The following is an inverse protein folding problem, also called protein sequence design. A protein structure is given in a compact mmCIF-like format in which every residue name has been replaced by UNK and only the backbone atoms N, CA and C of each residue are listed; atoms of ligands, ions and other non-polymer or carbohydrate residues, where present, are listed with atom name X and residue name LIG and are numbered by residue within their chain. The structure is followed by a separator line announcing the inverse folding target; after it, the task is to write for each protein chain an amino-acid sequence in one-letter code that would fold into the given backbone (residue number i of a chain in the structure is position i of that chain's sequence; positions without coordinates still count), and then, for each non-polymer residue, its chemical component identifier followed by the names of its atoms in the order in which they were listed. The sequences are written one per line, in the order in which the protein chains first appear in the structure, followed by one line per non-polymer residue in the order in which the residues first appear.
data_IF_064424423065
#
_entry.id   IF_064424423065
#
_cell.length_a   1.000
_cell.length_b   1.000
_cell.length_c   1.000
_cell.angle_alpha   90.00
_cell.angle_beta   90.00
_cell.angle_gamma   90.00
#
_symmetry.space_group_name_H-M   'P 1'
#
loop_
_entity.id
_entity.type
_entity.pdbx_description
1 polymer ?
#
# COMPACT_ATOMS: atom_id res chain seq x y z
N UNK A 1 -57.81 15.64 -1.43
CA UNK A 1 -56.60 15.95 -1.31
C UNK A 1 -55.73 14.75 -0.23
N UNK A 2 -56.25 14.00 -0.13
CA UNK A 2 -55.92 13.10 1.11
C UNK A 2 -54.70 11.96 0.34
N UNK A 3 -55.64 11.63 -0.77
CA UNK A 3 -55.17 10.10 -1.68
C UNK A 3 -53.69 9.89 -1.94
N UNK A 4 -53.79 11.14 -2.71
CA UNK A 4 -52.04 11.36 -3.36
C UNK A 4 -50.67 11.17 -2.30
N UNK A 5 -51.00 11.76 -1.16
CA UNK A 5 -49.32 11.65 -0.66
C UNK A 5 -49.21 9.86 0.52
N UNK A 6 -50.62 9.43 0.38
CA UNK A 6 -50.42 7.67 0.54
C UNK A 6 -49.80 6.98 -0.25
N UNK A 7 -50.31 7.46 -1.81
CA UNK A 7 -49.37 6.48 -2.90
C UNK A 7 -48.30 6.77 -3.11
N UNK A 8 -47.65 8.21 -2.73
CA UNK A 8 -45.98 8.62 -2.64
C UNK A 8 -45.50 7.89 -1.76
N UNK A 9 -46.08 8.07 -1.01
CA UNK A 9 -45.30 7.11 0.49
C UNK A 9 -44.82 5.86 0.55
N UNK A 10 -46.06 4.86 -0.09
CA UNK A 10 -45.76 3.47 -0.51
C UNK A 10 -44.94 3.21 -1.33
N UNK A 11 -45.12 3.94 -2.82
CA UNK A 11 -43.46 3.69 -3.70
C UNK A 11 -42.43 3.84 -3.31
N UNK A 12 -42.30 5.00 -2.36
CA UNK A 12 -40.95 4.98 -1.48
C UNK A 12 -40.82 4.03 -0.77
N UNK A 13 -41.36 3.67 0.06
CA UNK A 13 -41.20 2.16 0.97
C UNK A 13 -40.70 1.19 0.19
N UNK A 14 -41.60 0.91 -0.88
CA UNK A 14 -41.60 -0.24 -1.75
C UNK A 14 -40.00 -0.35 -2.52
N UNK A 15 -40.06 0.53 -3.14
CA UNK A 15 -38.34 1.23 -3.49
C UNK A 15 -37.21 1.05 -2.61
N UNK A 16 -37.41 1.37 -1.58
CA UNK A 16 -36.42 0.85 -0.19
C UNK A 16 -36.35 -0.54 0.26
N UNK A 17 -37.30 -1.01 0.01
CA UNK A 17 -37.30 -2.36 0.70
C UNK A 17 -37.01 -3.34 -0.76
N UNK A 18 -37.09 -2.74 -1.41
CA UNK A 18 -36.54 -3.63 -3.29
C UNK A 18 -35.35 -3.71 -3.24
N UNK A 19 -34.38 -2.40 -3.18
CA UNK A 19 -33.38 -1.78 -2.44
C UNK A 19 -32.68 -3.26 -1.58
N UNK A 20 -33.17 -2.60 -0.41
CA UNK A 20 -32.51 -3.89 0.50
C UNK A 20 -32.97 -5.42 0.45
N UNK A 21 -34.04 -5.72 -0.28
CA UNK A 21 -34.19 -7.30 -0.20
C UNK A 21 -33.14 -7.64 -2.14
N UNK A 22 -33.09 -6.76 -2.66
CA UNK A 22 -32.25 -6.82 -3.88
C UNK A 22 -30.47 -6.59 -3.05
N UNK A 23 -30.16 -5.92 -1.81
CA UNK A 23 -28.68 -6.11 -1.04
C UNK A 23 -28.60 -7.34 -0.34
N UNK A 24 -29.55 -7.88 0.19
CA UNK A 24 -29.61 -9.66 1.05
C UNK A 24 -30.00 -10.68 -0.20
N UNK A 25 -30.21 -10.28 -1.12
CA UNK A 25 -30.35 -11.59 -2.19
C UNK A 25 -29.47 -11.45 -2.89
N UNK A 26 -28.77 -10.29 -3.61
CA UNK A 26 -27.52 -10.49 -4.60
C UNK A 26 -25.96 -10.00 -3.55
N UNK A 27 -25.89 -10.23 -3.03
CA UNK A 27 -24.98 -9.63 -1.89
C UNK A 27 -24.19 -8.89 -2.58
N UNK A 28 -24.76 -7.57 -2.20
CA UNK A 28 -23.70 -6.23 -2.30
C UNK A 28 -22.57 -6.58 -1.48
N UNK A 29 -21.70 -7.15 -1.93
CA UNK A 29 -20.24 -7.13 -1.96
C UNK A 29 -19.56 -6.25 -2.22
N UNK A 30 -18.72 -5.17 -1.11
CA UNK A 30 -17.59 -3.99 -1.40
C UNK A 30 -16.94 -4.02 -2.13
N UNK A 31 -16.46 -5.78 -2.99
CA UNK A 31 -15.93 -5.95 -4.33
C UNK A 31 -16.30 -6.88 -5.38
N UNK A 32 -15.83 -6.73 -6.46
CA UNK A 32 -16.02 -7.51 -7.48
C UNK A 32 -16.20 -9.01 -6.91
N UNK A 33 -16.97 -10.15 -7.49
CA UNK A 33 -16.67 -10.89 -7.29
C UNK A 33 -15.49 -11.97 -7.55
N UNK A 34 -14.43 -11.38 -9.04
CA UNK A 34 -13.16 -12.16 -9.11
C UNK A 34 -12.67 -11.48 -7.67
N UNK A 35 -12.47 -10.44 -7.37
CA UNK A 35 -11.78 -9.87 -5.92
C UNK A 35 -11.85 -10.36 -5.04
N UNK A 36 -13.42 -10.77 -5.00
CA UNK A 36 -13.93 -11.48 -3.43
C UNK A 36 -12.94 -12.91 -3.92
N UNK A 37 -13.01 -13.73 -4.73
CA UNK A 37 -12.36 -14.61 -4.87
C UNK A 37 -11.06 -14.69 -4.81
N UNK A 38 -10.14 -14.15 -5.54
CA UNK A 38 -9.34 -14.12 -5.42
C UNK A 38 -8.53 -13.51 -3.91
N UNK A 39 -9.31 -12.63 -3.31
CA UNK A 39 -9.36 -12.44 -1.43
C UNK A 39 -9.50 -14.12 -0.80
N UNK A 40 -10.32 -14.30 -1.09
CA UNK A 40 -10.58 -15.80 -0.55
C UNK A 40 -9.45 -16.93 -0.92
N UNK A 41 -9.12 -16.87 -1.82
CA UNK A 41 -7.56 -18.09 -2.01
C UNK A 41 -6.36 -17.00 -1.72
N UNK A 42 -6.49 -16.44 -1.62
CA UNK A 42 -5.08 -15.56 -0.72
C UNK A 42 -5.09 -15.47 0.89
N UNK A 43 -6.31 -15.61 1.45
CA UNK A 43 -6.44 -15.89 2.74
C UNK A 43 -6.69 -17.37 2.79
N UNK A 44 -6.42 -18.28 2.48
CA UNK A 44 -6.28 -19.48 2.16
C UNK A 44 -4.99 -20.23 1.92
N UNK A 45 -4.31 -19.69 0.80
CA UNK A 45 -3.17 -20.51 0.71
C UNK A 45 -1.87 -19.74 0.85
N UNK A 46 -2.32 -17.95 0.61
CA UNK A 46 -0.75 -17.36 0.77
C UNK A 46 -0.74 -16.93 -0.75
N UNK A 47 -0.92 -17.48 -1.50
CA UNK A 47 -0.28 -17.58 -2.70
C UNK A 47 -1.44 -16.68 -4.03
N UNK A 48 -1.03 -16.10 -4.51
CA UNK A 48 -1.84 -15.06 -5.51
C UNK A 48 -1.63 -14.28 -6.62
N UNK A 49 -0.37 -15.18 -7.01
CA UNK A 49 0.01 -14.64 -8.57
C UNK A 49 -0.51 -14.12 -9.61
N UNK A 50 -0.28 -12.86 -10.04
CA UNK A 50 -1.34 -12.17 -11.32
C UNK A 50 -2.35 -11.78 -10.71
N UNK A 51 -3.04 -12.08 -9.15
CA UNK A 51 -4.24 -11.36 -9.18
C UNK A 51 -4.85 -10.30 -8.86
N UNK A 52 -5.69 -9.39 -9.30
CA UNK A 52 -7.15 -8.86 -9.03
C UNK A 52 -7.17 -8.21 -7.60
N UNK A 53 -6.71 -7.91 -6.56
CA UNK A 53 -6.56 -7.15 -5.23
C UNK A 53 -6.55 -6.21 -5.04
N UNK A 54 -7.17 -5.61 -6.47
CA UNK A 54 -6.97 -3.82 -6.05
C UNK A 54 -8.34 -3.58 -4.94
N UNK A 55 -7.82 -2.53 -3.93
CA UNK A 55 -9.08 -1.37 -3.09
C UNK A 55 -9.48 -2.35 -1.89
N UNK A 56 -8.44 -3.63 -1.94
CA UNK A 56 -9.15 -4.78 -1.03
C UNK A 56 -8.67 -4.24 0.49
N UNK A 57 -9.02 -4.74 1.45
CA UNK A 57 -8.80 -4.47 2.95
C UNK A 57 -8.18 -6.14 3.75
N UNK A 58 -7.07 -5.86 3.98
CA UNK A 58 -5.91 -5.98 4.02
C UNK A 58 -5.39 -6.12 6.10
N UNK A 59 -6.41 -5.22 6.43
CA UNK A 59 -5.31 -4.45 8.03
C UNK A 59 -4.75 -5.35 8.68
N UNK A 60 -4.00 -5.37 9.04
CA UNK A 60 -2.98 -6.56 10.02
C UNK A 60 -3.24 -7.84 9.92
N UNK A 61 -3.00 -8.04 8.56
CA UNK A 61 -3.27 -9.05 7.94
C UNK A 61 -2.03 -10.06 8.19
N UNK A 62 -1.56 -11.65 8.16
CA UNK A 62 -0.25 -12.30 8.15
C UNK A 62 -0.11 -12.60 6.85
N UNK A 63 0.49 -11.74 5.66
CA UNK A 63 0.57 -12.44 4.82
C UNK A 63 2.19 -12.77 4.19
N UNK A 64 2.71 -13.25 5.71
CA UNK A 64 4.62 -13.83 5.79
C UNK A 64 4.45 -14.72 4.75
N UNK A 65 5.59 -14.60 3.95
CA UNK A 65 6.31 -15.68 2.77
C UNK A 65 4.95 -15.49 1.78
N UNK A 66 4.31 -14.77 1.83
CA UNK A 66 2.90 -14.74 0.71
C UNK A 66 3.53 -14.56 -0.34
N UNK A 67 2.98 -15.20 -1.61
CA UNK A 67 3.35 -15.05 -3.10
C UNK A 67 2.23 -14.61 -3.87
N UNK A 68 2.54 -12.81 -3.64
CA UNK A 68 1.21 -12.31 -4.63
C UNK A 68 2.21 -11.07 -5.59
N UNK A 69 3.15 -11.82 -6.48
CA UNK A 69 3.68 -11.38 -7.29
C UNK A 69 3.08 -11.17 -8.28
N UNK A 70 3.32 -10.28 -9.53
CA UNK A 70 2.51 -9.87 -10.82
C UNK A 70 0.89 -9.28 -9.98
N UNK A 71 0.66 -9.15 -8.83
CA UNK A 71 -0.62 -8.75 -8.09
C UNK A 71 -1.11 -7.44 -8.29
N UNK A 72 -2.31 -7.17 -8.67
CA UNK A 72 -3.25 -5.83 -8.94
C UNK A 72 -3.30 -5.05 -7.43
N UNK A 73 -2.52 -4.82 -6.52
CA UNK A 73 -3.02 -3.99 -5.24
C UNK A 73 -3.41 -2.45 -5.21
N UNK A 74 -3.39 -1.66 -6.27
CA UNK A 74 -3.77 -0.62 -6.78
C UNK A 74 -4.87 0.12 -5.36
N UNK A 75 -4.69 1.26 -4.51
CA UNK A 75 -5.71 1.78 -3.93
C UNK A 75 -5.39 0.74 -2.42
N UNK A 76 -5.09 -0.41 -2.30
CA UNK A 76 -5.29 -1.43 -1.21
C UNK A 76 -4.53 -0.96 -0.11
N UNK A 77 -5.84 -1.51 1.39
CA UNK A 77 -5.17 -0.99 2.65
C UNK A 77 -4.44 -2.75 2.80
N UNK A 78 -3.14 -2.35 3.13
CA UNK A 78 -2.07 -3.70 3.79
C UNK A 78 -1.87 -2.74 5.34
N UNK A 79 -2.64 -1.78 5.83
CA UNK A 79 -1.86 -1.04 6.89
C UNK A 79 -1.50 -2.19 8.33
N UNK A 80 -0.46 -1.88 8.71
CA UNK A 80 -0.22 -2.92 9.52
C UNK A 80 0.23 -4.34 9.61
N UNK A 81 -0.16 -4.93 8.36
CA UNK A 81 0.24 -6.14 8.14
C UNK A 81 1.76 -6.43 8.11
N UNK A 82 1.83 -7.88 8.06
CA UNK A 82 3.26 -9.03 8.01
C UNK A 82 3.23 -9.38 7.02
N UNK A 83 4.26 -8.82 5.93
CA UNK A 83 4.31 -9.27 4.47
C UNK A 83 6.34 -9.33 4.36
N UNK A 84 6.58 -10.09 5.95
CA UNK A 84 8.12 -10.63 5.95
C UNK A 84 7.85 -12.05 5.09
N UNK A 85 9.26 -11.71 4.33
CA UNK A 85 9.57 -12.51 3.57
C UNK A 85 8.57 -12.65 1.92
N UNK A 86 7.47 -11.61 2.04
CA UNK A 86 6.61 -12.16 0.54
C UNK A 86 7.10 -11.66 -0.46
N UNK A 87 6.69 -12.08 -1.70
CA UNK A 87 7.13 -12.28 -2.83
C UNK A 87 6.57 -11.09 -3.61
N UNK A 88 6.94 -9.65 -3.94
CA UNK A 88 6.24 -9.00 -4.54
C UNK A 88 7.09 -8.27 -6.03
N UNK A 89 7.39 -8.75 -6.48
CA UNK A 89 7.69 -8.50 -7.58
C UNK A 89 6.83 -8.69 -8.63
N UNK A 90 6.84 -7.65 -9.57
CA UNK A 90 6.25 -7.14 -10.98
C UNK A 90 4.96 -6.31 -10.23
N UNK A 91 4.47 -6.47 -8.85
CA UNK A 91 3.60 -5.99 -8.01
C UNK A 91 3.63 -4.31 -8.48
N UNK A 92 1.45 -4.04 -8.44
CA UNK A 92 1.66 -2.98 -8.77
C UNK A 92 0.27 -2.83 -7.38
N UNK A 93 1.26 -1.69 -6.22
CA UNK A 93 1.11 -1.05 -5.20
C UNK A 93 1.00 0.83 -5.45
N UNK A 94 0.87 1.35 -6.46
CA UNK A 94 0.34 2.56 -6.61
C UNK A 94 -0.92 2.87 -5.62
N UNK A 95 -0.74 4.19 -4.98
CA UNK A 95 -1.63 4.86 -3.87
C UNK A 95 -2.37 3.80 -2.83
N UNK A 96 -1.18 2.46 -2.66
CA UNK A 96 -1.90 1.92 -1.42
C UNK A 96 -1.21 2.38 -0.40
N UNK A 97 -2.14 1.67 0.82
CA UNK A 97 -2.19 2.07 2.45
C UNK A 97 -1.25 1.03 2.85
N UNK A 98 0.37 1.38 3.30
CA UNK A 98 1.15 0.27 4.06
C UNK A 98 1.74 0.94 5.33
N UNK A 99 0.88 1.53 5.94
CA UNK A 99 0.92 2.16 7.32
C UNK A 99 1.49 1.50 7.94
N UNK A 100 2.64 1.66 8.87
CA UNK A 100 3.52 0.42 9.71
C UNK A 100 3.45 -1.31 9.24
N UNK A 101 3.35 -1.40 8.20
CA UNK A 101 3.95 -2.47 7.26
C UNK A 101 4.90 -2.78 7.63
N UNK A 102 4.87 -4.59 7.84
CA UNK A 102 6.16 -4.96 8.23
C UNK A 102 6.64 -5.63 6.34
N UNK A 103 7.72 -5.28 6.00
CA UNK A 103 8.09 -5.66 4.33
C UNK A 103 10.19 -6.68 4.63
N UNK A 104 10.30 -6.91 6.30
CA UNK A 104 11.11 -7.43 6.39
C UNK A 104 11.77 -8.47 5.43
N UNK A 105 12.81 -8.33 4.42
CA UNK A 105 12.93 -9.24 3.85
C UNK A 105 12.61 -9.74 2.32
N UNK A 106 11.10 -9.07 2.17
CA UNK A 106 10.37 -8.90 1.09
C UNK A 106 11.19 -8.94 0.32
N UNK A 107 10.90 -9.54 -1.12
CA UNK A 107 11.17 -8.89 -2.67
C UNK A 107 10.07 -8.20 -3.18
N UNK A 108 11.23 -7.17 -3.41
CA UNK A 108 10.29 -5.86 -4.52
C UNK A 108 10.89 -5.56 -5.87
N UNK A 109 11.20 -6.79 -6.71
CA UNK A 109 11.79 -5.99 -7.93
C UNK A 109 10.33 -5.72 -8.67
N UNK A 110 10.78 -4.76 -9.71
CA UNK A 110 10.25 -3.67 -10.39
C UNK A 110 8.83 -3.57 -9.77
N UNK A 111 8.85 -3.74 -8.58
CA UNK A 111 7.06 -3.15 -8.51
C UNK A 111 7.01 -1.94 -7.99
N UNK A 112 5.76 -1.28 -8.43
CA UNK A 112 5.03 -0.25 -8.82
C UNK A 112 4.33 0.31 -7.13
N UNK A 113 5.56 1.36 -5.96
CA UNK A 113 5.26 2.04 -4.85
C UNK A 113 5.13 3.74 -5.20
N UNK A 114 4.69 4.31 -6.53
CA UNK A 114 4.31 5.11 -6.68
C UNK A 114 2.90 5.63 -5.62
N UNK A 115 3.00 6.66 -5.07
CA UNK A 115 2.22 7.28 -4.26
C UNK A 115 1.83 6.81 -2.80
N UNK A 116 2.67 5.38 -2.75
CA UNK A 116 2.38 4.62 -1.82
C UNK A 116 2.30 5.21 -0.27
N UNK A 117 1.78 4.93 0.62
CA UNK A 117 2.22 5.37 2.21
C UNK A 117 2.33 4.43 2.44
N UNK A 118 4.05 4.90 3.12
CA UNK A 118 4.79 3.47 3.77
C UNK A 118 5.20 4.50 5.42
N UNK A 119 4.67 4.99 5.29
CA UNK A 119 4.85 5.93 7.15
C UNK A 119 5.34 4.61 8.25
N UNK A 120 6.12 4.88 9.46
CA UNK A 120 6.31 3.67 10.15
C UNK A 120 6.48 2.28 9.42
N UNK A 121 6.71 1.99 8.35
CA UNK A 121 6.96 1.03 8.07
C UNK A 121 8.57 0.14 7.71
N UNK A 122 8.37 -1.36 8.23
CA UNK A 122 9.64 -1.64 8.36
C UNK A 122 10.18 -2.22 7.10
N UNK A 123 11.34 -1.94 6.63
CA UNK A 123 11.66 -2.30 4.85
C UNK A 123 12.93 -2.51 4.99
N UNK A 124 13.43 -3.06 6.29
CA UNK A 124 14.98 -3.79 6.45
C UNK A 124 15.28 -4.72 5.69
N UNK A 125 16.44 -5.08 5.28
CA UNK A 125 16.70 -6.34 4.64
C UNK A 125 15.97 -6.25 3.31
N UNK A 126 15.88 -5.43 2.62
CA UNK A 126 14.80 -5.22 1.21
C UNK A 126 16.13 -5.27 0.05
N UNK A 127 15.74 -6.11 -0.98
CA UNK A 127 16.54 -5.65 -2.37
C UNK A 127 15.06 -5.23 -3.37
N UNK A 128 15.35 -4.05 -3.38
CA UNK A 128 14.97 -2.90 -4.48
C UNK A 128 15.32 -2.28 -5.29
N UNK A 129 15.40 -3.44 -6.49
CA UNK A 129 15.83 -2.88 -7.88
C UNK A 129 14.68 -3.01 -8.94
N UNK A 130 14.79 -2.06 -9.03
CA UNK A 130 14.12 -0.99 -10.41
C UNK A 130 12.00 -0.71 -9.95
N UNK A 131 12.21 -0.21 -8.59
CA UNK A 131 11.43 0.36 -7.71
C UNK A 131 10.46 1.90 -8.29
N UNK A 132 9.58 2.08 -8.41
CA UNK A 132 8.81 3.18 -8.73
C UNK A 132 8.65 3.66 -7.31
N UNK A 133 9.07 4.62 -6.79
CA UNK A 133 8.64 5.40 -5.40
C UNK A 133 8.03 6.62 -5.13
N UNK A 134 8.03 7.39 -6.57
CA UNK A 134 8.02 8.60 -6.63
C UNK A 134 6.61 8.84 -5.93
N UNK A 135 6.80 10.20 -5.15
CA UNK A 135 6.07 10.33 -4.42
C UNK A 135 5.45 9.62 -2.78
N UNK A 136 6.28 8.68 -2.95
CA UNK A 136 5.59 8.00 -1.64
C UNK A 136 6.40 8.25 -0.19
N UNK A 137 5.43 8.20 1.02
CA UNK A 137 5.00 9.18 2.17
C UNK A 137 5.91 7.80 3.30
N UNK A 138 7.61 7.91 2.93
CA UNK A 138 7.98 7.11 3.91
C UNK A 138 8.60 7.76 5.55
N UNK A 139 7.87 8.37 6.13
CA UNK A 139 8.34 9.45 6.78
C UNK A 139 8.39 8.24 8.06
N UNK A 140 9.49 7.94 8.84
CA UNK A 140 9.81 7.80 9.87
C UNK A 140 9.90 5.97 9.35
N UNK A 141 9.92 5.50 8.16
CA UNK A 141 10.10 4.14 7.83
C UNK A 141 11.43 3.97 8.27
N UNK A 142 11.85 2.68 8.23
CA UNK A 142 12.93 2.16 8.69
C UNK A 142 13.31 1.09 7.62
N UNK A 143 14.45 1.52 7.06
CA UNK A 143 15.47 0.81 5.67
C UNK A 143 16.64 0.07 5.91
N UNK A 144 16.82 -0.44 6.87
CA UNK A 144 18.02 -0.77 7.34
C UNK A 144 18.58 -2.16 6.55
N UNK A 145 20.08 -1.79 6.38
CA UNK A 145 20.63 -3.66 5.90
C UNK A 145 19.95 -3.68 4.28
N UNK A 146 19.18 -2.78 3.69
CA UNK A 146 19.18 -2.78 2.18
C UNK A 146 19.60 -2.45 0.97
N UNK A 147 19.07 -2.44 0.20
CA UNK A 147 19.65 -2.02 -0.90
C UNK A 147 18.50 -1.50 -2.21
N UNK A 148 19.03 -0.13 -2.85
CA UNK A 148 17.95 0.46 -3.51
C UNK A 148 18.66 0.87 -5.04
N UNK A 149 18.39 0.09 -5.78
CA UNK A 149 19.32 0.61 -7.13
C UNK A 149 18.40 0.48 -8.61
N UNK A 150 18.41 1.52 -9.28
CA UNK A 150 18.13 1.41 -10.52
C UNK A 150 16.06 2.24 -10.09
N UNK A 151 16.24 2.51 -8.83
CA UNK A 151 15.25 2.70 -8.71
C UNK A 151 14.60 4.62 -8.66
N UNK A 152 13.11 4.69 -8.89
CA UNK A 152 12.74 6.29 -8.75
C UNK A 152 12.15 7.07 -7.43
N UNK A 153 12.77 7.62 -6.89
CA UNK A 153 12.33 8.14 -5.54
C UNK A 153 11.82 9.50 -5.97
N UNK A 154 11.99 10.15 -6.95
CA UNK A 154 11.34 11.79 -6.69
C UNK A 154 10.52 12.01 -6.30
N UNK A 155 10.35 12.97 -5.31
CA UNK A 155 9.46 13.45 -4.19
C UNK A 155 9.20 12.38 -3.00
N UNK A 156 10.22 11.47 -2.96
CA UNK A 156 9.74 10.46 -2.04
C UNK A 156 9.80 11.44 -0.79
N UNK A 157 8.90 11.09 0.63
CA UNK A 157 9.42 11.91 1.50
C UNK A 157 9.36 10.64 3.35
N UNK A 158 11.32 11.27 3.07
CA UNK A 158 11.89 10.65 3.98
C UNK A 158 11.82 11.11 5.02
N UNK A 159 10.89 12.22 5.79
CA UNK A 159 11.40 12.71 7.47
C UNK A 159 11.59 11.78 8.34
N UNK A 160 12.63 11.94 8.79
CA UNK A 160 12.71 11.02 9.81
C UNK A 160 13.01 9.42 9.94
N UNK A 161 13.29 9.17 8.46
CA UNK A 161 13.48 7.76 8.75
C UNK A 161 15.02 7.17 8.40
N UNK A 162 15.09 5.91 8.80
CA UNK A 162 16.51 5.45 8.81
C UNK A 162 16.92 4.71 7.49
N UNK A 163 17.68 5.05 6.93
CA UNK A 163 18.83 4.17 5.77
C UNK A 163 20.31 3.68 6.32
N UNK A 164 20.65 3.46 7.59
CA UNK A 164 21.80 3.03 8.01
C UNK A 164 22.40 2.09 7.21
N UNK A 165 23.46 1.47 6.96
CA UNK A 165 23.54 0.41 5.97
C UNK A 165 23.03 0.71 4.96
N UNK A 166 22.26 1.00 4.36
CA UNK A 166 21.69 1.11 3.01
C UNK A 166 22.17 1.41 2.16
N UNK A 167 22.46 0.45 0.97
CA UNK A 167 23.08 0.70 -0.26
C UNK A 167 21.95 1.38 -1.12
N UNK A 168 22.26 3.04 -1.53
CA UNK A 168 21.85 3.57 -1.93
C UNK A 168 22.78 4.88 -2.84
N UNK A 169 22.20 5.25 -3.99
CA UNK A 169 23.28 6.26 -4.67
C UNK A 169 22.74 7.31 -4.32
N UNK A 170 23.54 8.42 -4.75
CA UNK A 170 22.94 10.06 -4.14
C UNK A 170 22.38 10.51 -5.17
N UNK A 171 22.29 9.92 -6.36
CA UNK A 171 21.38 10.33 -7.72
C UNK A 171 20.16 9.59 -7.30
N UNK A 172 19.52 8.62 -6.56
CA UNK A 172 18.31 8.53 -6.30
C UNK A 172 17.94 9.21 -5.44
N UNK A 173 18.58 9.81 -3.84
CA UNK A 173 18.03 10.41 -3.45
C UNK A 173 18.21 12.02 -3.48
N UNK A 174 18.52 12.61 -4.65
CA UNK A 174 18.67 13.63 -5.39
C UNK A 174 17.55 14.60 -4.89
N UNK A 175 16.19 14.01 -5.54
CA UNK A 175 14.55 14.59 -5.25
C UNK A 175 14.23 14.30 -4.75
N UNK A 176 14.43 13.61 -3.56
CA UNK A 176 13.94 13.43 -2.07
C UNK A 176 13.84 14.21 -0.85
N UNK A 177 12.66 14.19 0.23
CA UNK A 177 13.04 15.25 1.05
C UNK A 177 13.74 14.42 1.79
N UNK A 178 14.74 15.12 2.60
CA UNK A 178 15.58 14.50 3.52
C UNK A 178 16.00 15.67 5.00
N UNK A 179 14.42 15.33 5.89
CA UNK A 179 14.94 16.38 6.94
C UNK A 179 15.01 15.03 8.57
N UNK A 180 15.82 15.01 9.29
CA UNK A 180 15.96 14.29 10.43
C UNK A 180 16.12 13.11 9.65
N UNK A 181 16.46 12.25 8.30
CA UNK A 181 17.01 11.44 8.12
C UNK A 181 18.30 10.92 8.00
N UNK A 182 18.31 9.72 8.79
CA UNK A 182 19.87 9.20 9.17
C UNK A 182 20.07 8.49 7.95
N UNK A 183 21.19 8.68 7.29
CA UNK A 183 21.95 8.43 5.68
C UNK A 183 22.62 6.57 6.04
N UNK A 184 22.80 6.25 4.73
CA UNK A 184 23.79 5.28 5.05
C UNK A 184 25.00 4.92 5.89
N UNK A 185 25.63 6.37 5.98
CA UNK A 185 26.58 6.69 6.41
C UNK A 185 26.44 6.91 8.10
N UNK A 186 25.45 6.46 9.05
CA UNK A 186 24.43 7.20 10.08
C UNK A 186 24.83 8.56 10.70
N UNK A 187 25.20 9.34 9.27
CA UNK A 187 25.09 10.93 9.69
C UNK A 187 23.53 11.27 9.73
N UNK A 188 22.97 11.80 10.35
CA UNK A 188 21.83 12.39 9.58
C UNK A 188 21.69 13.57 8.82
N UNK A 189 20.82 13.85 7.91
CA UNK A 189 20.71 14.80 6.90
C UNK A 189 19.33 15.62 7.03
N UNK A 190 19.75 16.63 6.72
CA UNK A 190 18.83 17.48 7.04
C UNK A 190 18.46 19.32 5.77
N UNK A 191 19.24 18.36 4.50
CA UNK A 191 18.52 19.88 3.91
C UNK A 191 17.52 20.14 2.97
N UNK A 192 16.41 19.26 3.36
CA UNK A 192 15.19 19.43 3.03
C UNK A 192 14.19 20.12 4.30
N UNK A 193 14.80 20.54 5.52
CA UNK A 193 14.31 20.92 6.63
C UNK A 193 13.70 22.23 6.77
N UNK A 194 14.32 22.85 6.06
CA UNK A 194 13.48 24.73 6.07
C UNK A 194 12.41 24.77 5.55
N UNK A 195 12.15 24.01 3.99
CA UNK A 195 10.90 24.13 3.80
C UNK A 195 9.67 23.43 3.72
N UNK A 196 9.69 23.28 5.29
CA UNK A 196 8.29 22.67 5.90
C UNK A 196 8.24 23.63 7.08
N UNK A 197 8.78 24.57 7.58
CA UNK A 197 8.08 25.43 8.29
C UNK A 197 7.63 26.91 7.47
N UNK A 198 6.90 26.69 6.40
CA UNK A 198 5.86 27.98 6.57
C UNK A 198 4.99 27.49 5.84
#
# INVERSE_FOLDING_TARGET
MISKLTFLKTHFYQTIILVFICCLSLGCSKYSNEVQANLTKLKKTKACSGCDLSGIELISFDLKNADISSANLTGANLSRSDLTGANLTDTNLSGADLLGVNLTGATLTNTNLNGVKLSYADISEVEMSNVMLAGAKMNNAKVVNSSISYSDMTGANLYNANLSDTRVSDKTLKNTILCQTIMPSGQTENRSCRRSVL
#
